data_IF_067959155061
#
_entry.id   IF_067959155061
#
_cell.length_a   1.000
_cell.length_b   1.000
_cell.length_c   1.000
_cell.angle_alpha   90.00
_cell.angle_beta   90.00
_cell.angle_gamma   90.00
#
_symmetry.space_group_name_H-M   'P 1'
#
loop_
_entity.id
_entity.type
_entity.pdbx_description
1 polymer ?
#
# COMPACT_ATOMS: atom_id res chain seq x y z
N UNK A 1 5.72 16.20 -12.24
CA UNK A 1 5.17 15.76 -10.94
C UNK A 1 3.71 15.76 -10.94
N UNK A 2 3.39 14.38 -11.60
CA UNK A 2 2.12 14.78 -11.84
C UNK A 2 1.31 13.23 -11.52
N UNK A 3 2.06 12.42 -10.56
CA UNK A 3 1.43 11.13 -10.30
C UNK A 3 1.45 11.34 -8.96
N UNK A 4 1.23 12.34 -8.02
CA UNK A 4 1.08 12.19 -6.44
C UNK A 4 -0.29 12.34 -6.68
N UNK A 5 -0.89 11.17 -5.96
CA UNK A 5 -2.54 11.24 -5.84
C UNK A 5 -2.71 12.26 -4.04
N UNK A 6 -3.11 13.44 -4.19
CA UNK A 6 -3.90 14.24 -2.94
C UNK A 6 -4.67 13.69 -2.24
N UNK A 7 -5.70 12.85 -3.42
CA UNK A 7 -6.87 12.58 -2.35
C UNK A 7 -6.90 11.72 -1.95
N UNK A 8 -6.24 10.50 -2.41
CA UNK A 8 -6.01 9.04 -1.35
C UNK A 8 -4.82 9.73 -0.50
N UNK A 9 -3.60 10.17 -0.54
CA UNK A 9 -2.81 10.72 0.72
C UNK A 9 -3.42 11.85 1.40
N UNK A 10 -4.68 12.17 1.22
CA UNK A 10 -5.73 12.75 2.55
C UNK A 10 -6.44 12.07 3.33
N UNK A 11 -7.20 10.97 2.41
CA UNK A 11 -7.79 9.79 3.00
C UNK A 11 -7.35 8.44 3.89
N UNK A 12 -5.88 8.49 3.24
CA UNK A 12 -5.26 7.47 4.30
C UNK A 12 -3.68 8.13 4.58
N UNK A 13 -4.16 7.47 6.03
CA UNK A 13 -2.59 8.50 6.57
C UNK A 13 -1.36 8.16 6.25
N UNK A 14 -1.37 7.80 5.28
CA UNK A 14 -0.05 7.34 4.56
C UNK A 14 0.64 8.54 3.87
N UNK A 15 1.71 8.92 4.46
CA UNK A 15 2.56 9.45 3.92
C UNK A 15 3.23 10.14 2.39
N UNK A 16 2.60 9.09 1.59
CA UNK A 16 2.43 9.35 0.24
C UNK A 16 1.48 8.30 -0.59
N UNK A 17 0.98 8.64 -1.74
CA UNK A 17 0.68 7.48 -2.72
C UNK A 17 0.71 8.26 -3.75
N UNK A 18 1.33 6.97 -4.89
CA UNK A 18 1.52 7.58 -6.66
C UNK A 18 0.31 6.67 -7.12
N UNK A 19 0.32 7.45 -8.34
CA UNK A 19 -0.71 6.56 -9.33
C UNK A 19 -0.47 7.70 -10.53
N UNK A 20 0.02 6.26 -11.41
CA UNK A 20 -0.04 7.10 -13.10
C UNK A 20 -0.97 5.90 -14.07
N UNK A 21 -1.25 6.83 -14.55
CA UNK A 21 -2.40 5.70 -15.61
C UNK A 21 -3.72 5.52 -15.00
N UNK A 22 -4.13 5.65 -13.73
CA UNK A 22 -5.04 4.96 -13.29
C UNK A 22 -4.38 3.98 -11.93
N UNK A 23 -3.41 3.49 -12.03
CA UNK A 23 -2.71 2.45 -11.42
C UNK A 23 -1.61 2.70 -10.21
N UNK A 24 -2.13 2.42 -9.05
CA UNK A 24 -1.21 2.63 -8.27
C UNK A 24 0.67 1.91 -8.61
N UNK A 25 1.34 3.17 -8.64
CA UNK A 25 2.73 2.79 -8.17
C UNK A 25 3.51 2.56 -7.38
N UNK A 26 3.26 2.69 -6.48
CA UNK A 26 3.37 3.02 -5.08
C UNK A 26 3.08 3.59 -3.43
N UNK A 27 3.14 3.58 -2.47
CA UNK A 27 2.60 4.44 -1.18
C UNK A 27 3.51 4.12 -0.50
N UNK A 28 4.10 5.33 0.65
CA UNK A 28 4.76 5.45 1.65
C UNK A 28 4.68 5.55 2.98
N UNK A 29 4.37 4.78 3.66
CA UNK A 29 3.64 4.61 5.27
C UNK A 29 5.23 5.06 6.48
N UNK A 30 4.90 5.71 7.55
CA UNK A 30 5.76 5.72 8.52
C UNK A 30 4.80 4.56 9.60
N UNK A 31 3.82 4.45 9.71
CA UNK A 31 3.09 3.96 10.51
C UNK A 31 1.59 3.13 10.13
N UNK A 32 1.49 2.38 10.46
CA UNK A 32 0.14 1.36 9.92
C UNK A 32 -0.67 1.24 11.16
N UNK A 33 -1.73 1.87 10.84
CA UNK A 33 -2.71 1.49 12.25
C UNK A 33 -3.75 0.69 11.45
N UNK A 34 -4.98 -0.31 12.43
CA UNK A 34 -6.15 -0.51 12.14
C UNK A 34 -6.95 -0.05 10.99
N UNK A 35 -7.15 1.09 11.20
CA UNK A 35 -7.96 2.47 10.91
C UNK A 35 -7.44 2.58 9.47
N UNK A 36 -6.29 2.43 9.11
CA UNK A 36 -5.51 2.38 7.80
C UNK A 36 -6.15 1.16 6.79
N UNK A 37 -6.41 0.11 7.02
CA UNK A 37 -6.76 -1.50 6.63
C UNK A 37 -7.62 -1.35 6.76
N UNK A 38 -8.64 -0.56 7.77
CA UNK A 38 -10.17 -0.60 7.63
C UNK A 38 -10.75 0.18 6.63
N UNK A 39 -10.10 1.48 6.34
CA UNK A 39 -10.59 2.79 5.28
C UNK A 39 -9.91 1.91 3.88
N UNK A 40 -8.99 1.70 3.77
CA UNK A 40 -8.93 0.68 2.56
C UNK A 40 -9.66 -0.28 2.03
N UNK A 41 -9.91 -1.28 2.84
CA UNK A 41 -10.90 -1.92 2.61
C UNK A 41 -12.08 -1.62 1.79
N UNK A 42 -12.46 -0.12 1.65
CA UNK A 42 -13.31 0.56 0.92
C UNK A 42 -13.06 1.34 -0.46
N UNK A 43 -11.87 1.16 -0.79
CA UNK A 43 -11.38 1.57 -2.58
C UNK A 43 -11.12 -0.25 -2.85
N UNK A 44 -11.81 0.49 -4.28
CA UNK A 44 -12.10 -1.19 -5.23
C UNK A 44 -10.29 -1.37 -5.99
N UNK A 45 -9.82 -0.46 -5.83
CA UNK A 45 -8.17 -0.32 -6.51
C UNK A 45 -7.74 -1.04 -5.21
N UNK A 46 -7.74 -0.59 -4.04
CA UNK A 46 -6.88 -1.73 -3.00
C UNK A 46 -7.65 -2.99 -3.03
N UNK A 47 -8.11 -3.71 -3.47
CA UNK A 47 -9.12 -4.84 -3.57
C UNK A 47 -8.37 -5.54 -4.85
N UNK A 48 -7.73 -4.97 -5.48
CA UNK A 48 -6.88 -5.44 -6.85
C UNK A 48 -6.24 -6.55 -6.48
N UNK A 49 -5.98 -7.65 -6.70
CA UNK A 49 -4.80 -8.44 -7.05
C UNK A 49 -3.52 -8.38 -7.52
N UNK A 50 -2.58 -8.29 -7.06
CA UNK A 50 -1.54 -7.87 -7.78
C UNK A 50 -0.20 -8.75 -7.13
N UNK A 51 1.15 -8.38 -7.91
CA UNK A 51 2.21 -9.45 -7.35
C UNK A 51 2.76 -8.21 -6.72
N UNK A 52 3.45 -8.58 -5.37
CA UNK A 52 4.24 -8.25 -4.63
C UNK A 52 5.52 -8.70 -4.43
N UNK A 53 6.48 -7.81 -4.11
CA UNK A 53 7.86 -8.31 -3.90
C UNK A 53 7.68 -7.56 -2.36
N UNK A 54 8.69 -8.35 -1.25
CA UNK A 54 8.91 -7.53 -0.15
C UNK A 54 10.38 -7.65 -0.17
N UNK A 55 10.61 -6.22 0.19
CA UNK A 55 12.15 -5.83 0.06
C UNK A 55 12.56 -5.63 1.71
N UNK A 56 13.61 -6.29 2.59
CA UNK A 56 13.96 -6.18 3.28
C UNK A 56 15.41 -5.28 3.74
N UNK A 57 16.20 -3.91 3.65
CA UNK A 57 17.54 -3.57 3.46
C UNK A 57 17.65 -3.72 1.90
N UNK A 58 16.89 -3.26 1.15
CA UNK A 58 16.97 -3.37 -0.65
C UNK A 58 17.13 -5.06 -1.06
N UNK A 59 17.26 -5.99 -0.34
CA UNK A 59 17.09 -7.45 -0.56
C UNK A 59 15.64 -8.20 -0.79
N UNK A 60 15.38 -8.70 -1.69
CA UNK A 60 13.97 -9.72 -1.63
C UNK A 60 14.35 -10.83 -0.50
N UNK A 61 13.04 -10.47 0.46
CA UNK A 61 12.95 -11.90 1.16
C UNK A 61 12.05 -12.89 0.74
N UNK A 62 10.51 -11.87 0.38
CA UNK A 62 9.69 -13.37 -0.31
C UNK A 62 9.00 -12.52 -1.70
N UNK A 63 7.95 -13.01 -1.78
CA UNK A 63 7.29 -12.31 -2.92
C UNK A 63 5.52 -13.19 -2.97
N UNK A 64 4.54 -12.42 -3.06
CA UNK A 64 3.45 -13.35 -2.63
C UNK A 64 2.62 -12.30 -3.88
N UNK A 65 1.36 -12.95 -4.12
CA UNK A 65 -0.19 -12.32 -5.03
C UNK A 65 -1.25 -12.00 -3.61
N UNK A 66 -1.53 -11.03 -4.08
CA UNK A 66 -2.27 -10.63 -3.14
C UNK A 66 -3.36 -9.33 -3.55
N UNK A 67 -4.02 -8.48 -2.45
CA UNK A 67 -4.55 -7.41 -2.48
C UNK A 67 -3.70 -6.63 -1.85
N UNK A 68 -3.88 -4.71 -1.96
CA UNK A 68 -2.84 -3.96 -1.26
C UNK A 68 -3.10 -4.42 0.37
N UNK A 69 -4.41 -4.61 0.47
CA UNK A 69 -5.02 -5.20 2.00
C UNK A 69 -4.27 -5.81 2.62
N UNK A 70 -3.89 -7.32 2.05
CA UNK A 70 -3.27 -8.06 2.11
C UNK A 70 -1.77 -8.13 2.26
N UNK A 71 -1.10 -6.77 1.65
CA UNK A 71 0.18 -6.46 2.04
C UNK A 71 0.15 -5.37 2.95
N UNK A 72 -0.84 -4.58 3.23
CA UNK A 72 -0.92 -3.86 4.34
C UNK A 72 -1.05 -4.94 5.59
N UNK A 73 -1.85 -6.01 5.70
CA UNK A 73 -1.72 -6.93 6.69
C UNK A 73 -0.55 -7.43 7.02
N UNK A 74 0.19 -7.93 5.88
CA UNK A 74 1.47 -8.30 5.79
C UNK A 74 2.63 -7.44 6.67
N UNK A 75 2.61 -6.85 6.13
CA UNK A 75 3.91 -5.53 6.87
C UNK A 75 3.48 -5.47 8.18
N UNK A 76 2.04 -5.27 9.13
CA UNK A 76 1.90 -5.41 9.93
C UNK A 76 2.21 -6.41 11.12
N UNK A 77 2.21 -7.14 10.55
CA UNK A 77 2.12 -9.06 11.11
C UNK A 77 3.97 -8.88 11.43
N UNK A 78 4.57 -8.41 10.40
CA UNK A 78 6.05 -8.89 10.61
C UNK A 78 7.15 -7.83 10.73
N UNK A 79 6.82 -6.67 10.58
CA UNK A 79 8.18 -5.60 10.52
C UNK A 79 7.16 -4.45 11.86
N UNK A 80 6.18 -4.26 11.97
CA UNK A 80 5.64 -3.01 13.23
C UNK A 80 5.36 -3.98 14.46
#
# INVERSE_FOLDING_TARGET
>A
MKDYDKKRAYKYLFATVCVRNGLIMGFFDVSMSDDDIKISKNDKIMSEICEFFVLKNDKEITKFQGSFIDALEYIKANFI
#
